data_IF_967029772570
#
_entry.id   IF_967029772570
#
_cell.length_a   1.000
_cell.length_b   1.000
_cell.length_c   1.000
_cell.angle_alpha   90.00
_cell.angle_beta   90.00
_cell.angle_gamma   90.00
#
_symmetry.space_group_name_H-M   'P 1'
#
loop_
_entity.id
_entity.type
_entity.pdbx_description
1 polymer ?
#
# COMPACT_ATOMS: atom_id res chain seq x y z
N UNK A 1 31.80 21.53 -26.41
CA UNK A 1 32.12 21.10 -25.44
C UNK A 1 31.75 19.35 -25.69
N UNK A 2 32.73 18.36 -25.90
CA UNK A 2 32.37 17.12 -26.12
C UNK A 2 31.14 16.07 -25.49
N UNK A 3 30.46 15.82 -26.22
CA UNK A 3 28.88 15.24 -25.81
C UNK A 3 29.19 14.25 -24.83
N UNK A 4 29.50 14.47 -23.93
CA UNK A 4 29.54 13.57 -22.47
C UNK A 4 28.83 12.48 -22.35
N UNK A 5 27.13 13.11 -23.01
CA UNK A 5 25.84 12.06 -23.01
C UNK A 5 26.25 10.63 -23.63
N UNK A 6 26.56 10.94 -24.90
CA UNK A 6 27.67 9.59 -25.62
C UNK A 6 28.49 8.60 -25.09
N UNK A 7 29.06 8.88 -24.60
CA UNK A 7 30.08 8.34 -23.61
C UNK A 7 29.66 7.58 -22.88
N UNK A 8 28.75 8.95 -21.72
CA UNK A 8 28.44 7.83 -20.15
C UNK A 8 27.29 6.73 -21.18
N UNK A 9 26.42 6.78 -21.97
CA UNK A 9 25.84 5.99 -22.35
C UNK A 9 26.22 4.18 -23.37
N UNK A 10 27.57 4.52 -24.12
CA UNK A 10 28.60 3.59 -24.30
C UNK A 10 29.16 2.42 -23.21
N UNK A 11 29.28 3.60 -22.00
CA UNK A 11 29.99 3.09 -20.65
C UNK A 11 29.13 2.29 -19.93
N UNK A 12 27.84 2.56 -20.36
CA UNK A 12 26.42 2.11 -19.34
C UNK A 12 26.15 0.63 -20.40
N UNK A 13 26.63 0.37 -21.38
CA UNK A 13 26.45 -0.83 -22.28
C UNK A 13 27.33 -1.99 -21.89
N UNK A 14 28.76 -1.65 -21.86
CA UNK A 14 29.21 -2.56 -21.30
C UNK A 14 29.77 -2.96 -19.69
N UNK A 15 28.55 -2.22 -18.99
CA UNK A 15 28.54 -2.58 -17.28
C UNK A 15 28.46 -4.19 -17.19
N UNK A 16 29.06 -4.66 -16.14
CA UNK A 16 28.59 -6.09 -15.79
C UNK A 16 27.29 -6.62 -15.33
N UNK A 17 26.45 -7.61 -15.53
CA UNK A 17 24.93 -7.89 -14.98
C UNK A 17 25.49 -7.45 -13.48
N UNK A 18 25.88 -7.40 -13.07
CA UNK A 18 26.02 -6.89 -11.25
C UNK A 18 25.78 -5.62 -10.83
N UNK A 19 26.03 -4.69 -12.20
CA UNK A 19 25.99 -2.81 -11.88
C UNK A 19 24.40 -2.65 -12.85
N UNK A 20 23.90 -3.44 -13.85
CA UNK A 20 22.86 -3.27 -14.39
C UNK A 20 21.44 -3.17 -13.41
N UNK A 21 21.44 -1.89 -13.28
CA UNK A 21 19.97 -1.35 -12.48
C UNK A 21 18.78 -1.96 -12.79
N UNK A 22 18.51 -2.90 -11.94
CA UNK A 22 17.17 -3.94 -12.20
C UNK A 22 16.33 -2.75 -12.04
N UNK A 23 15.93 -2.73 -13.35
CA UNK A 23 14.69 -1.90 -13.89
C UNK A 23 13.65 -2.72 -13.66
N UNK A 24 13.38 -2.05 -12.15
CA UNK A 24 11.87 -2.91 -11.61
C UNK A 24 10.90 -2.61 -12.72
N UNK A 25 9.94 -2.84 -13.27
CA UNK A 25 9.52 -2.90 -14.34
C UNK A 25 8.21 -1.60 -13.76
N UNK A 26 8.02 -0.67 -14.75
CA UNK A 26 7.10 0.10 -14.27
C UNK A 26 5.69 -0.28 -13.79
N UNK A 27 5.71 -1.68 -14.11
CA UNK A 27 4.53 -2.38 -13.62
C UNK A 27 4.66 -3.22 -12.53
N UNK A 28 6.05 -3.28 -11.94
CA UNK A 28 5.88 -3.66 -10.61
C UNK A 28 6.07 -2.83 -9.73
N UNK A 29 6.30 -1.75 -10.48
CA UNK A 29 6.49 -0.59 -9.08
C UNK A 29 4.90 -0.02 -8.94
N UNK A 30 4.06 -0.63 -9.99
CA UNK A 30 2.72 0.09 -9.68
C UNK A 30 2.42 -1.04 -8.65
N UNK A 31 1.83 -2.55 -8.89
CA UNK A 31 2.06 -3.34 -7.93
C UNK A 31 1.90 -3.23 -6.38
N UNK A 32 3.55 -2.71 -6.00
CA UNK A 32 4.14 -2.29 -4.94
C UNK A 32 3.18 -1.14 -4.54
N UNK A 33 2.74 -0.24 -5.29
CA UNK A 33 2.34 1.30 -4.61
C UNK A 33 0.79 1.10 -4.35
N UNK A 34 -0.01 -0.05 -5.30
CA UNK A 34 -1.30 -0.22 -5.06
C UNK A 34 -1.02 -0.85 -3.87
N UNK A 35 -0.14 -2.15 -3.31
CA UNK A 35 -0.11 -3.29 -2.12
C UNK A 35 -0.05 -1.83 -0.91
N UNK A 36 0.71 -1.02 -0.61
CA UNK A 36 1.38 0.01 -0.34
C UNK A 36 0.12 1.19 0.23
N UNK A 37 -0.61 1.53 -0.46
CA UNK A 37 -1.43 2.18 -0.73
C UNK A 37 -2.88 1.43 0.10
N UNK A 38 -3.10 0.18 -0.01
CA UNK A 38 -4.05 -0.49 0.59
C UNK A 38 -3.37 -0.96 2.31
N UNK A 39 -2.34 -1.34 2.31
CA UNK A 39 -1.74 -1.57 4.01
C UNK A 39 -2.13 0.33 4.44
N UNK A 40 -2.13 1.38 3.62
CA UNK A 40 -2.12 2.62 5.08
C UNK A 40 -3.67 2.60 4.95
N UNK A 41 -4.40 2.68 4.32
CA UNK A 41 -6.34 2.43 4.23
C UNK A 41 -6.26 0.97 5.22
N UNK A 42 -5.99 -0.07 5.48
CA UNK A 42 -6.03 -0.58 6.39
C UNK A 42 -5.47 -0.11 7.50
N UNK A 43 -4.71 0.35 7.88
CA UNK A 43 -4.22 1.01 9.15
C UNK A 43 -5.00 2.39 9.63
N UNK A 44 -5.51 2.80 8.87
CA UNK A 44 -6.17 4.53 9.09
C UNK A 44 -7.97 3.60 9.66
N UNK A 45 -8.66 2.32 9.08
CA UNK A 45 -9.01 2.07 9.10
C UNK A 45 -9.13 1.15 10.58
N UNK A 46 -8.25 0.65 11.20
CA UNK A 46 -8.00 -0.04 12.33
C UNK A 46 -7.99 1.29 13.57
N UNK A 47 -7.12 2.24 12.98
CA UNK A 47 -7.51 3.28 13.94
C UNK A 47 -8.75 3.85 14.42
N UNK A 48 -9.68 4.12 13.44
CA UNK A 48 -10.69 4.30 13.40
C UNK A 48 -11.67 3.63 14.19
N UNK A 49 -11.76 2.15 14.04
CA UNK A 49 -12.54 1.13 14.84
C UNK A 49 -12.00 0.94 16.35
N UNK A 50 -10.68 1.43 16.32
CA UNK A 50 -10.01 1.53 17.76
C UNK A 50 -10.90 2.55 18.31
N UNK A 51 -11.02 3.77 17.83
CA UNK A 51 -11.93 5.23 18.61
C UNK A 51 -13.30 4.86 18.77
N UNK A 52 -14.15 3.76 17.59
CA UNK A 52 -15.38 3.72 17.40
C UNK A 52 -15.43 2.64 18.71
N UNK A 53 -14.60 1.75 18.99
CA UNK A 53 -15.20 0.38 20.27
C UNK A 53 -14.85 1.25 21.40
N UNK A 54 -13.89 2.21 21.65
CA UNK A 54 -13.64 2.79 22.34
C UNK A 54 -15.02 3.81 22.59
N UNK A 55 -15.32 4.32 22.16
CA UNK A 55 -16.84 5.36 21.97
C UNK A 55 -18.08 4.23 22.94
N UNK A 56 -17.69 3.03 22.11
CA UNK A 56 -19.22 2.21 22.10
C UNK A 56 -18.87 1.40 23.67
N UNK A 57 -17.81 1.25 24.45
CA UNK A 57 -17.41 0.72 25.61
C UNK A 57 -17.37 2.11 26.88
N UNK A 58 -17.63 3.29 26.24
CA UNK A 58 -17.70 3.99 27.30
C UNK A 58 -19.11 4.40 27.78
N UNK A 59 -19.96 4.18 26.43
CA UNK A 59 -21.50 4.51 26.87
C UNK A 59 -22.44 3.35 27.09
N UNK A 60 -23.21 3.79 27.89
CA UNK A 60 -24.20 2.84 28.84
C UNK A 60 -25.47 2.63 27.37
N UNK A 61 -25.29 3.49 26.36
CA UNK A 61 -26.11 3.00 25.29
C UNK A 61 -25.10 3.09 24.17
N UNK A 62 -24.70 2.89 23.50
CA UNK A 62 -24.04 3.11 22.01
C UNK A 62 -24.65 3.60 21.02
N UNK A 63 -24.88 4.09 19.98
CA UNK A 63 -25.79 4.36 19.12
C UNK A 63 -25.76 3.60 18.35
N UNK A 64 -26.71 3.35 17.16
CA UNK A 64 -26.85 1.67 16.24
C UNK A 64 -26.03 2.25 15.10
N UNK A 65 -26.16 3.53 14.62
CA UNK A 65 -25.07 4.07 13.31
C UNK A 65 -23.47 3.82 13.72
N UNK A 66 -23.18 3.89 14.88
CA UNK A 66 -21.68 3.29 14.92
C UNK A 66 -21.50 1.78 15.08
N UNK A 67 -22.22 1.20 15.62
CA UNK A 67 -22.24 -0.52 15.37
C UNK A 67 -22.11 -1.04 13.78
N UNK A 68 -23.35 -0.12 13.30
CA UNK A 68 -23.04 -0.53 11.74
C UNK A 68 -21.72 0.20 10.74
N UNK A 69 -21.18 1.21 11.35
CA UNK A 69 -20.12 1.58 10.57
C UNK A 69 -18.83 0.91 10.81
N UNK A 70 -18.89 0.52 12.56
CA UNK A 70 -18.09 -0.50 12.74
C UNK A 70 -17.98 -1.57 11.72
N UNK A 71 -18.85 -2.18 11.67
CA UNK A 71 -19.18 -3.20 11.42
C UNK A 71 -18.81 -3.28 9.52
N UNK A 72 -19.24 -2.26 8.44
CA UNK A 72 -18.79 -1.90 7.25
C UNK A 72 -17.04 -1.52 7.69
N UNK A 73 -16.19 -1.16 8.44
CA UNK A 73 -15.20 -0.41 8.54
C UNK A 73 -14.25 -2.29 8.89
N UNK A 74 -14.93 -3.02 8.84
CA UNK A 74 -14.28 -4.59 9.12
C UNK A 74 -14.42 -5.33 8.34
N UNK A 75 -15.65 -4.94 7.39
CA UNK A 75 -15.92 -5.55 5.84
C UNK A 75 -14.76 -5.18 5.30
N UNK A 76 -14.79 -3.62 4.94
CA UNK A 76 -13.42 -2.97 4.17
C UNK A 76 -12.12 -3.60 4.44
N UNK A 77 -11.96 -3.59 5.62
CA UNK A 77 -10.49 -3.94 5.86
C UNK A 77 -10.43 -5.54 5.27
N UNK A 78 -11.09 -6.33 5.73
CA UNK A 78 -11.09 -7.66 5.14
C UNK A 78 -11.17 -7.85 3.73
N UNK A 79 -12.06 -7.06 2.68
CA UNK A 79 -11.43 -7.27 1.68
C UNK A 79 -10.42 -6.42 0.85
N UNK A 80 -9.81 -5.60 1.62
CA UNK A 80 -8.49 -5.20 1.41
C UNK A 80 -7.81 -6.31 1.61
N UNK A 81 -7.44 -6.70 2.80
CA UNK A 81 -6.75 -7.74 3.02
C UNK A 81 -6.94 -9.34 1.95
N UNK A 82 -7.48 -8.98 1.21
CA UNK A 82 -8.08 -10.47 0.58
C UNK A 82 -7.47 -9.73 -0.67
N UNK A 83 -7.53 -8.59 -1.20
CA UNK A 83 -6.68 -7.69 -2.26
C UNK A 83 -5.19 -7.85 -2.10
N UNK A 84 -4.67 -7.59 -1.21
CA UNK A 84 -3.30 -7.31 -0.84
C UNK A 84 -2.70 -9.43 -0.93
N UNK A 85 -3.31 -10.06 -0.64
CA UNK A 85 -3.20 -11.63 -0.35
C UNK A 85 -3.12 -12.21 -1.83
N UNK A 86 -4.13 -11.40 -2.53
CA UNK A 86 -3.99 -12.03 -4.16
C UNK A 86 -3.14 -11.19 -4.59
N UNK A 87 -2.92 -9.87 -4.60
CA UNK A 87 -1.50 -9.38 -5.39
C UNK A 87 -0.57 -9.47 -4.90
N UNK A 88 -0.15 -10.11 -3.84
CA UNK A 88 1.25 -10.99 -3.28
C UNK A 88 1.01 -12.34 -3.71
N UNK A 89 0.46 -13.12 -4.32
CA UNK A 89 0.07 -13.98 -4.88
C UNK A 89 1.22 -14.34 -6.65
#
# INVERSE_FOLDING_TARGET
MKDRLHELLRLQQDLPPEYKETKLDMEEKKKINDIQKNILSIQENVQEIKKKHSAILSTFQPEKSVKEEMKQLMEEIQQNAKRIKDNLK
#
